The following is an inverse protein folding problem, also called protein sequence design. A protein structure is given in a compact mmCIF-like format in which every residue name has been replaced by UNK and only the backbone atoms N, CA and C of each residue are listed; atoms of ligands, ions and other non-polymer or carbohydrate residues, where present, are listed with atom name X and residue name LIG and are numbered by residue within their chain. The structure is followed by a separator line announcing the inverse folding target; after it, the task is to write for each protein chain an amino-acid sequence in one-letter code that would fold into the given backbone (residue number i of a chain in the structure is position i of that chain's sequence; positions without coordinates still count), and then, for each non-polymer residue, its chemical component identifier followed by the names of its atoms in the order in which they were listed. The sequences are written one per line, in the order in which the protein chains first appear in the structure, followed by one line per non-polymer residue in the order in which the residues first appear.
data_IF_503141496269
#
_entry.id   IF_503141496269
#
_cell.length_a   1.000
_cell.length_b   1.000
_cell.length_c   1.000
_cell.angle_alpha   90.00
_cell.angle_beta   90.00
_cell.angle_gamma   90.00
#
_symmetry.space_group_name_H-M   'P 1'
#
loop_
_entity.id
_entity.type
_entity.pdbx_description
1 polymer ?
#
# COMPACT_ATOMS: atom_id res chain seq x y z
N UNK A 1 -17.71 -20.30 15.30
CA UNK A 1 -18.98 -19.54 15.95
C UNK A 1 -19.76 -19.54 14.76
N UNK A 2 -21.53 -20.06 14.70
CA UNK A 2 -22.00 -19.91 13.43
C UNK A 2 -22.30 -18.38 12.55
N UNK A 3 -22.22 -18.06 11.81
CA UNK A 3 -21.78 -16.80 10.79
C UNK A 3 -23.40 -16.57 10.46
N UNK A 4 -23.98 -15.23 11.00
CA UNK A 4 -24.91 -15.15 10.66
C UNK A 4 -25.84 -15.12 9.44
N UNK A 5 -25.06 -15.07 8.34
CA UNK A 5 -25.21 -15.25 6.91
C UNK A 5 -24.93 -16.51 6.50
N UNK A 6 -24.69 -17.50 7.43
CA UNK A 6 -24.90 -19.21 6.94
C UNK A 6 -26.17 -19.39 7.05
N UNK A 7 -27.36 -19.09 6.52
CA UNK A 7 -28.05 -19.71 6.51
C UNK A 7 -28.85 -20.46 5.00
N UNK A 8 -29.86 -21.57 5.28
CA UNK A 8 -30.40 -22.28 4.05
C UNK A 8 -30.82 -21.18 3.49
N UNK A 9 -30.94 -21.41 1.91
CA UNK A 9 -31.37 -20.64 0.92
C UNK A 9 -31.24 -19.63 0.82
N UNK A 10 -30.18 -18.58 1.68
CA UNK A 10 -29.65 -17.27 1.74
C UNK A 10 -28.80 -17.38 0.38
N UNK A 11 -28.86 -16.14 -0.15
CA UNK A 11 -27.73 -16.14 -1.05
C UNK A 11 -27.41 -14.55 -1.22
N UNK A 12 -26.67 -13.78 -0.72
CA UNK A 12 -25.79 -12.56 -1.04
C UNK A 12 -24.97 -11.82 -1.97
N UNK A 13 -25.66 -11.22 -2.86
CA UNK A 13 -24.94 -10.94 -3.88
C UNK A 13 -24.77 -9.42 -4.07
N UNK A 14 -24.56 -8.81 -5.25
CA UNK A 14 -24.77 -6.92 -5.61
C UNK A 14 -26.34 -7.81 -5.83
N UNK A 15 -27.10 -6.07 -4.74
CA UNK A 15 -27.91 -5.39 -5.15
C UNK A 15 -28.58 -3.62 -4.56
N UNK A 16 -29.07 -3.61 -5.25
CA UNK A 16 -29.49 -1.92 -4.84
C UNK A 16 -30.33 -1.86 -3.56
N UNK A 17 -30.38 -1.27 -2.51
CA UNK A 17 -31.19 -1.15 -1.49
C UNK A 17 -30.46 -0.23 0.16
N UNK A 18 -31.12 -0.63 0.94
CA UNK A 18 -30.69 0.01 1.95
C UNK A 18 -28.71 -0.88 2.61
N UNK A 19 -28.37 -0.41 3.43
CA UNK A 19 -27.09 -1.08 4.30
C UNK A 19 -27.37 -2.27 4.79
N UNK A 20 -26.87 -3.81 4.51
CA UNK A 20 -27.28 -5.12 5.40
C UNK A 20 -26.76 -5.50 6.01
N UNK A 21 -27.44 -5.83 8.06
CA UNK A 21 -26.55 -6.35 8.77
C UNK A 21 -25.91 -7.65 8.15
N UNK A 22 -26.35 -8.52 7.55
CA UNK A 22 -25.47 -9.53 7.16
C UNK A 22 -24.95 -9.43 5.77
N UNK A 23 -24.65 -8.81 4.93
CA UNK A 23 -23.68 -7.72 4.28
C UNK A 23 -22.70 -7.69 5.20
N UNK A 24 -22.84 -6.69 6.09
CA UNK A 24 -22.00 -5.91 7.15
C UNK A 24 -20.92 -6.92 7.77
N UNK A 25 -21.43 -8.26 8.42
CA UNK A 25 -20.84 -9.42 9.08
C UNK A 25 -19.92 -10.22 7.85
N UNK A 26 -20.79 -10.44 6.48
CA UNK A 26 -19.75 -10.74 5.73
C UNK A 26 -18.49 -9.61 5.41
N UNK A 27 -18.24 -8.31 4.98
CA UNK A 27 -17.79 -7.79 5.15
C UNK A 27 -16.63 -7.55 6.27
N UNK A 28 -17.18 -7.54 7.19
CA UNK A 28 -16.07 -7.63 8.76
C UNK A 28 -15.19 -8.62 8.57
N UNK A 29 -15.70 -9.83 8.21
CA UNK A 29 -15.45 -11.43 7.89
C UNK A 29 -14.04 -11.15 6.79
N UNK A 30 -14.85 -11.08 5.59
CA UNK A 30 -13.87 -10.44 4.31
C UNK A 30 -12.77 -9.54 4.47
N UNK A 31 -12.85 -8.74 5.48
CA UNK A 31 -11.64 -7.87 6.04
C UNK A 31 -10.66 -8.37 7.27
N UNK A 32 -11.52 -9.29 8.06
CA UNK A 32 -10.33 -10.12 8.73
C UNK A 32 -9.45 -11.03 8.45
N UNK A 33 -10.24 -11.59 7.09
CA UNK A 33 -9.16 -12.66 6.24
C UNK A 33 -8.50 -11.83 4.89
N UNK A 34 -8.50 -10.51 5.07
CA UNK A 34 -7.70 -9.60 4.06
C UNK A 34 -7.99 -10.36 2.77
N UNK A 35 -8.97 -10.46 1.98
CA UNK A 35 -10.09 -10.05 0.71
C UNK A 35 -10.46 -8.48 0.65
N UNK A 36 -11.09 -7.71 1.60
CA UNK A 36 -11.64 -6.79 1.13
C UNK A 36 -10.35 -5.71 1.60
N UNK A 37 -10.50 -4.62 0.62
CA UNK A 37 -9.46 -3.68 1.22
C UNK A 37 -9.76 -3.18 1.75
N UNK A 38 -11.02 -2.52 1.95
CA UNK A 38 -11.73 -1.01 2.71
C UNK A 38 -13.35 -1.64 2.59
N UNK A 39 -13.69 -0.97 3.78
CA UNK A 39 -15.55 -0.63 3.72
C UNK A 39 -16.20 -1.31 4.27
N UNK A 40 -16.97 -1.15 5.33
CA UNK A 40 -18.10 -2.17 6.69
C UNK A 40 -19.04 -1.31 6.33
N UNK A 41 -19.80 -1.11 5.35
CA UNK A 41 -20.99 -0.30 5.20
C UNK A 41 -22.34 -0.79 4.91
N UNK A 42 -22.64 -2.44 4.83
CA UNK A 42 -23.46 -3.17 4.65
C UNK A 42 -23.88 -3.24 3.15
N UNK A 43 -23.16 -2.86 2.20
CA UNK A 43 -23.82 -3.00 1.36
C UNK A 43 -22.67 -3.63 0.35
N UNK A 44 -23.70 -4.41 -0.63
CA UNK A 44 -23.09 -5.66 -1.15
C UNK A 44 -22.89 -5.33 -2.94
N UNK A 45 -21.51 -4.09 -2.78
CA UNK A 45 -20.63 -3.35 -3.86
C UNK A 45 -19.86 -4.20 -5.15
N UNK A 46 -19.26 -3.71 -6.21
CA UNK A 46 -18.11 -4.10 -6.77
C UNK A 46 -17.10 -5.05 -5.49
N UNK A 47 -16.68 -3.96 -4.70
CA UNK A 47 -15.51 -4.24 -3.67
C UNK A 47 -15.68 -5.61 -3.23
N UNK A 48 -16.70 -5.37 -2.58
CA UNK A 48 -17.47 -6.81 -1.57
C UNK A 48 -17.41 -8.04 -2.72
N UNK A 49 -18.27 -7.85 -3.95
CA UNK A 49 -17.58 -8.97 -5.07
C UNK A 49 -16.98 -9.13 -5.23
N UNK A 50 -15.51 -8.27 -5.94
CA UNK A 50 -14.29 -9.09 -6.38
C UNK A 50 -13.67 -9.08 -5.15
N UNK A 51 -13.93 -8.95 -3.32
CA UNK A 51 -13.46 -9.73 -2.18
C UNK A 51 -13.67 -11.40 -2.22
N UNK A 52 -15.34 -11.13 -2.51
CA UNK A 52 -16.14 -13.25 -2.78
C UNK A 52 -15.29 -13.56 -3.59
N UNK A 53 -15.21 -13.15 -5.22
CA UNK A 53 -14.52 -13.82 -6.19
C UNK A 53 -13.22 -14.19 -5.73
N UNK A 54 -12.52 -13.27 -5.22
CA UNK A 54 -10.96 -13.46 -4.98
C UNK A 54 -10.91 -14.71 -3.73
N UNK A 55 -11.76 -14.80 -2.85
CA UNK A 55 -11.79 -15.59 -1.99
C UNK A 55 -12.00 -17.10 -2.44
N UNK A 56 -13.09 -17.09 -3.46
CA UNK A 56 -13.22 -18.63 -3.83
C UNK A 56 -12.45 -18.91 -4.71
N UNK A 57 -11.98 -18.18 -5.90
CA UNK A 57 -10.59 -17.89 -6.58
C UNK A 57 -9.54 -19.40 -5.74
N UNK A 58 -8.94 -18.58 -4.24
CA UNK A 58 -8.19 -18.69 -3.36
C UNK A 58 -8.69 -20.02 -2.75
N UNK A 59 -9.83 -20.55 -2.47
CA UNK A 59 -10.68 -21.77 -2.27
C UNK A 59 -10.54 -23.21 -3.32
N UNK A 60 -10.47 -22.75 -4.75
CA UNK A 60 -10.11 -23.32 -5.58
C UNK A 60 -8.36 -23.61 -5.98
N UNK A 61 -7.84 -22.86 -5.96
CA UNK A 61 -6.73 -22.73 -6.33
C UNK A 61 -5.39 -22.73 -5.37
N UNK A 62 -5.85 -21.78 -4.00
CA UNK A 62 -4.67 -21.16 -3.40
C UNK A 62 -4.02 -22.36 -2.19
N UNK A 63 -2.39 -22.71 -3.30
CA UNK A 63 -1.64 -23.84 -2.28
C UNK A 63 -1.08 -22.88 -1.55
N UNK A 64 -0.29 -23.86 -0.59
CA UNK A 64 0.79 -23.31 0.72
C UNK A 64 2.03 -22.74 0.03
N UNK A 65 2.03 -23.50 -0.87
CA UNK A 65 3.60 -23.33 -1.63
C UNK A 65 3.99 -22.31 -2.71
N UNK A 66 4.53 -21.18 -3.07
CA UNK A 66 4.97 -20.46 -3.54
C UNK A 66 6.38 -20.04 -3.65
N UNK A 67 6.62 -19.73 -5.18
CA UNK A 67 7.67 -18.58 -5.70
C UNK A 67 8.17 -17.33 -4.48
N UNK A 68 7.46 -17.10 -3.54
CA UNK A 68 6.84 -15.87 -3.12
C UNK A 68 6.62 -16.36 -1.25
N UNK A 69 6.93 -17.36 -0.97
CA UNK A 69 6.99 -17.50 0.21
C UNK A 69 5.59 -18.38 0.74
N UNK A 70 6.27 -19.33 1.91
CA UNK A 70 4.59 -20.14 2.23
C UNK A 70 3.99 -19.56 3.35
N UNK A 71 2.38 -20.24 2.32
CA UNK A 71 1.91 -19.84 3.14
C UNK A 71 1.81 -20.78 4.50
N UNK A 72 0.76 -20.64 6.02
CA UNK A 72 0.80 -21.27 6.50
C UNK A 72 -0.12 -22.41 6.50
N UNK A 73 -1.38 -22.15 5.57
CA UNK A 73 -2.23 -23.47 5.53
C UNK A 73 -2.19 -23.00 3.98
N UNK A 74 -2.92 -24.14 2.79
CA UNK A 74 -3.87 -24.26 1.61
C UNK A 74 -4.84 -23.81 1.71
N UNK A 75 -5.27 -22.67 1.49
CA UNK A 75 -6.56 -22.30 1.27
C UNK A 75 -7.05 -23.32 0.98
N UNK A 76 -7.07 -24.11 -0.36
CA UNK A 76 -8.29 -24.96 -0.83
C UNK A 76 -8.22 -26.06 -0.33
N UNK A 77 -7.50 -26.30 1.52
CA UNK A 77 -8.10 -27.77 1.85
C UNK A 77 -9.60 -26.81 2.37
N UNK A 78 -9.52 -25.53 2.64
CA UNK A 78 -10.56 -25.44 3.36
C UNK A 78 -12.74 -25.30 2.56
N UNK A 79 -11.88 -25.26 1.07
CA UNK A 79 -13.17 -25.72 0.30
C UNK A 79 -13.86 -26.92 0.13
N UNK A 80 -13.02 -28.04 0.30
CA UNK A 80 -13.99 -29.73 0.70
C UNK A 80 -14.90 -29.84 -0.22
N UNK A 81 -14.93 -29.13 -1.70
CA UNK A 81 -16.36 -29.49 -2.98
C UNK A 81 -17.39 -28.20 -2.53
N UNK A 82 -17.35 -27.70 -1.41
CA UNK A 82 -18.68 -26.34 -1.52
C UNK A 82 -18.30 -25.52 -2.52
N UNK A 83 -17.64 -25.12 -2.82
CA UNK A 83 -17.07 -24.22 -3.94
C UNK A 83 -16.74 -24.62 -5.18
N UNK A 84 -17.06 -24.29 -6.56
CA UNK A 84 -17.14 -24.98 -7.94
C UNK A 84 -16.25 -23.64 -8.69
N UNK A 85 -16.97 -22.52 -7.92
CA UNK A 85 -16.66 -21.08 -9.40
C UNK A 85 -16.45 -20.14 -8.48
N UNK A 86 -15.63 -19.12 -8.88
CA UNK A 86 -15.01 -17.47 -8.53
C UNK A 86 -17.24 -16.89 -9.06
N UNK A 87 -17.98 -17.41 -8.57
CA UNK A 87 -19.42 -16.31 -8.27
C UNK A 87 -19.87 -15.40 -8.26
N UNK A 88 -19.16 -14.92 -6.98
CA UNK A 88 -19.36 -13.47 -6.11
C UNK A 88 -20.02 -13.72 -5.77
N UNK A 89 -21.07 -14.62 -5.18
CA UNK A 89 -22.31 -14.78 -4.62
C UNK A 89 -22.01 -16.18 -3.06
N UNK A 90 -22.40 -15.11 -2.15
CA UNK A 90 -22.20 -15.89 -0.85
C UNK A 90 -23.40 -16.62 -0.89
N UNK A 91 -23.19 -18.43 -0.69
CA UNK A 91 -24.51 -18.60 -0.19
C UNK A 91 -24.09 -20.09 1.25
N UNK A 92 -25.00 -20.93 1.78
CA UNK A 92 -24.59 -21.77 2.67
C UNK A 92 -23.21 -22.41 2.61
N UNK A 93 -22.99 -22.98 1.17
CA UNK A 93 -21.73 -23.61 1.62
C UNK A 93 -20.60 -22.69 1.53
N UNK A 94 -20.74 -21.35 0.88
CA UNK A 94 -19.59 -20.52 1.56
C UNK A 94 -19.34 -20.23 2.07
N UNK A 95 -20.48 -20.01 2.83
CA UNK A 95 -20.60 -19.59 4.28
C UNK A 95 -19.60 -20.32 5.50
N UNK A 96 -19.72 -21.00 5.15
CA UNK A 96 -19.33 -22.69 5.65
C UNK A 96 -17.46 -22.67 5.49
N UNK A 97 -17.27 -22.30 4.46
CA UNK A 97 -15.83 -22.23 4.09
C UNK A 97 -15.17 -21.08 4.99
N UNK A 98 -15.72 -19.92 5.04
CA UNK A 98 -15.43 -18.71 5.96
C UNK A 98 -15.32 -18.72 7.22
N UNK A 99 -16.41 -19.86 7.86
CA UNK A 99 -16.55 -20.11 9.09
C UNK A 99 -15.42 -21.05 9.60
N UNK A 100 -14.95 -22.02 8.10
CA UNK A 100 -14.03 -22.87 8.53
C UNK A 100 -12.54 -22.09 9.04
N UNK A 101 -12.24 -21.36 7.73
CA UNK A 101 -11.25 -20.55 7.40
C UNK A 101 -11.06 -19.66 9.13
N UNK A 102 -11.94 -18.75 9.59
CA UNK A 102 -12.18 -18.22 10.52
C UNK A 102 -11.80 -18.60 12.28
N UNK A 103 -12.27 -20.20 12.13
CA UNK A 103 -12.04 -20.68 13.41
C UNK A 103 -10.67 -21.38 13.31
N UNK A 104 -9.84 -21.79 12.13
CA UNK A 104 -8.53 -22.04 12.21
C UNK A 104 -7.49 -21.21 12.66
N UNK A 105 -6.77 -21.37 13.85
CA UNK A 105 -5.94 -20.65 14.58
C UNK A 105 -4.70 -20.30 13.05
N UNK A 106 -4.43 -21.13 12.41
CA UNK A 106 -3.25 -21.32 11.58
C UNK A 106 -3.44 -20.01 10.11
N UNK A 107 -5.03 -19.64 10.35
CA UNK A 107 -5.26 -18.45 9.60
C UNK A 107 -5.69 -17.43 10.60
N UNK A 108 -4.51 -16.30 11.00
CA UNK A 108 -4.73 -15.53 11.63
C UNK A 108 -5.86 -14.20 10.87
N UNK A 109 -6.38 -13.56 12.13
CA UNK A 109 -7.22 -12.82 11.55
C UNK A 109 -6.29 -11.34 11.67
N UNK A 110 -6.94 -10.44 10.34
CA UNK A 110 -5.94 -9.19 10.21
C UNK A 110 -6.29 -7.81 11.73
N UNK A 111 -5.19 -7.30 12.01
CA UNK A 111 -5.17 -6.85 13.21
C UNK A 111 -6.13 -5.15 13.21
N UNK A 112 -6.95 -5.24 14.21
CA UNK A 112 -7.63 -4.01 13.94
C UNK A 112 -7.66 -3.00 15.41
N UNK A 113 -7.90 -1.85 15.08
CA UNK A 113 -7.61 -0.93 16.43
C UNK A 113 -9.30 -0.39 17.01
N UNK A 114 -9.34 -0.57 18.06
CA UNK A 114 -11.30 -0.11 18.93
C UNK A 114 -10.78 1.62 18.84
N UNK A 115 -9.80 1.91 18.82
CA UNK A 115 -9.71 3.29 18.82
C UNK A 115 -8.34 3.92 17.31
N UNK A 116 -8.83 3.78 16.29
CA UNK A 116 -8.21 3.46 15.22
C UNK A 116 -7.07 5.47 15.39
N UNK A 117 -7.99 6.59 15.70
CA UNK A 117 -7.58 7.89 15.35
C UNK A 117 -6.84 7.56 16.72
N UNK A 118 -6.33 7.65 17.35
CA UNK A 118 -5.05 7.38 18.85
C UNK A 118 -3.71 6.20 18.21
N UNK A 119 -4.79 5.23 17.54
CA UNK A 119 -3.47 4.02 17.37
C UNK A 119 -2.36 5.40 15.62
N UNK A 120 -3.29 5.81 15.13
CA UNK A 120 -2.72 6.23 13.40
C UNK A 120 -1.77 7.46 14.20
N UNK A 121 -1.99 8.25 15.09
CA UNK A 121 -1.63 9.18 15.56
C UNK A 121 -0.09 9.01 15.93
N UNK A 122 -0.25 7.58 16.77
CA UNK A 122 0.75 6.97 17.52
C UNK A 122 1.78 6.39 16.32
N UNK A 123 1.26 6.16 15.62
CA UNK A 123 2.20 5.27 14.64
C UNK A 123 3.09 6.56 13.85
N UNK A 124 2.17 7.41 13.46
CA UNK A 124 3.30 8.53 12.84
C UNK A 124 4.34 9.12 13.66
N UNK A 125 3.64 9.31 14.89
CA UNK A 125 4.35 9.63 15.94
C UNK A 125 6.04 8.87 16.27
N UNK A 126 5.63 7.55 16.23
CA UNK A 126 7.07 6.84 16.84
C UNK A 126 7.67 6.98 15.34
N UNK A 127 7.25 6.61 14.19
CA UNK A 127 7.68 6.65 13.11
C UNK A 127 8.65 8.44 12.46
N UNK A 128 8.25 9.14 13.26
CA UNK A 128 8.74 10.77 13.36
C UNK A 128 9.66 10.65 14.54
N UNK A 129 9.62 9.93 15.08
CA UNK A 129 11.01 9.79 16.65
C UNK A 129 11.97 9.15 16.27
N UNK A 130 12.21 8.03 15.14
CA UNK A 130 13.13 7.50 14.65
C UNK A 130 14.49 8.41 14.58
N UNK A 131 15.43 7.98 14.57
CA UNK A 131 16.78 8.54 14.57
C UNK A 131 17.30 7.48 14.58
N UNK A 132 18.95 8.01 13.45
CA UNK A 132 20.15 7.32 12.69
C UNK A 132 19.45 6.32 11.25
N UNK A 133 18.07 6.53 10.84
CA UNK A 133 17.86 6.03 9.91
C UNK A 133 18.49 6.22 8.80
N UNK A 134 19.09 5.41 7.70
CA UNK A 134 20.04 5.52 6.17
C UNK A 134 18.78 6.38 5.29
N UNK A 135 18.07 6.92 5.64
CA UNK A 135 17.29 7.40 4.53
C UNK A 135 16.61 8.55 5.55
N UNK A 136 16.29 9.78 4.91
CA UNK A 136 15.95 10.64 5.20
C UNK A 136 14.59 10.48 5.57
N UNK A 137 13.94 10.39 7.09
CA UNK A 137 12.61 10.51 7.56
C UNK A 137 11.78 11.21 7.21
N UNK A 138 11.98 13.16 6.35
CA UNK A 138 11.00 13.42 6.06
C UNK A 138 10.33 13.07 4.71
N UNK A 139 11.41 12.19 3.41
CA UNK A 139 11.00 11.68 2.94
C UNK A 139 9.97 10.27 2.73
N UNK A 140 10.27 9.42 3.95
CA UNK A 140 9.91 7.99 4.30
C UNK A 140 8.14 8.66 4.92
N UNK A 141 8.49 9.61 5.66
CA UNK A 141 6.78 10.00 6.03
C UNK A 141 6.25 10.38 4.46
N UNK A 142 6.58 11.28 3.56
CA UNK A 142 5.90 11.83 2.72
C UNK A 142 5.60 10.59 1.43
N UNK A 143 6.68 9.23 1.38
CA UNK A 143 6.27 7.99 1.14
C UNK A 143 4.86 7.34 1.84
N UNK A 144 4.68 7.36 3.37
CA UNK A 144 3.77 6.39 3.66
C UNK A 144 2.46 7.81 3.40
N UNK A 145 2.56 9.09 3.74
CA UNK A 145 1.03 9.44 3.21
C UNK A 145 0.75 9.10 1.79
N UNK A 146 1.50 9.30 1.07
CA UNK A 146 1.36 8.59 -0.60
C UNK A 146 0.50 7.17 -0.95
N UNK A 147 1.27 6.39 -0.01
CA UNK A 147 0.68 4.71 -0.12
C UNK A 147 -0.55 4.07 0.89
N UNK A 148 -0.54 4.76 2.33
CA UNK A 148 -1.57 4.88 3.04
C UNK A 148 -2.53 5.98 3.89
N UNK A 149 -2.45 7.50 3.12
CA UNK A 149 -2.78 8.34 3.68
C UNK A 149 -2.01 8.77 5.50
N UNK A 150 -1.09 8.17 5.57
CA UNK A 150 -0.11 8.05 7.05
C UNK A 150 -1.09 7.12 7.76
N UNK A 151 -2.04 6.65 7.85
CA UNK A 151 -2.59 5.68 8.46
C UNK A 151 -2.30 4.53 8.49
N UNK A 152 -2.07 3.78 9.73
CA UNK A 152 -1.81 2.34 9.84
C UNK A 152 -3.02 1.11 9.94
N UNK A 153 -4.05 1.80 11.10
CA UNK A 153 -5.06 1.84 10.62
C UNK A 153 -6.42 2.14 10.00
N UNK A 154 -7.40 2.00 9.27
CA UNK A 154 -8.69 2.46 8.66
C UNK A 154 -9.32 3.10 9.65
N UNK A 155 -10.17 4.38 9.34
CA UNK A 155 -10.68 5.33 10.38
C UNK A 155 -11.92 4.95 9.97
N UNK A 156 -13.12 4.38 10.84
CA UNK A 156 -14.41 4.83 10.88
C UNK A 156 -15.12 5.92 10.35
N UNK A 157 -16.41 6.20 9.44
CA UNK A 157 -17.06 7.07 9.12
C UNK A 157 -18.64 6.91 9.32
N UNK A 158 -19.20 8.21 8.66
CA UNK A 158 -20.67 7.62 9.09
C UNK A 158 -21.31 6.48 8.05
N UNK A 159 -21.48 5.66 8.72
CA UNK A 159 -22.07 4.42 8.09
C UNK A 159 -21.07 3.30 7.51
N UNK A 160 -19.83 3.28 7.87
CA UNK A 160 -18.71 2.75 7.56
C UNK A 160 -18.12 2.46 9.16
N UNK A 161 -18.11 0.99 9.57
CA UNK A 161 -17.60 0.31 10.77
C UNK A 161 -15.81 -0.05 10.59
N UNK A 162 -15.31 0.09 8.94
CA UNK A 162 -13.39 -0.11 9.34
C UNK A 162 -12.63 0.07 9.48
N UNK A 163 -12.61 -0.61 11.04
CA UNK A 163 -11.15 -0.04 11.66
C UNK A 163 -10.08 -1.00 11.86
N UNK A 164 -10.07 -2.48 11.03
CA UNK A 164 -8.77 -3.02 10.55
C UNK A 164 -7.28 -2.24 9.50
N UNK A 165 -6.45 -3.12 9.80
CA UNK A 165 -5.41 -2.31 9.41
C UNK A 165 -5.22 -2.50 7.58
N UNK A 166 -5.36 -0.79 7.79
CA UNK A 166 -5.01 -0.66 6.13
C UNK A 166 -4.30 -1.72 4.91
N UNK A 167 -4.73 -1.97 3.96
CA UNK A 167 -5.15 -3.15 3.07
C UNK A 167 -4.65 -2.51 1.44
N UNK A 168 -3.32 -2.83 0.94
CA UNK A 168 -3.30 -2.57 -0.09
C UNK A 168 -3.50 -3.89 -0.91
N UNK A 169 -3.93 -4.39 -2.11
CA UNK A 169 -4.60 -6.04 -3.10
C UNK A 169 -3.98 -5.20 -4.38
N UNK A 170 -2.95 -6.02 -4.98
CA UNK A 170 -2.78 -5.94 -6.41
C UNK A 170 -3.19 -7.06 -7.69
N UNK A 171 -3.52 -6.99 -8.39
CA UNK A 171 -3.89 -7.98 -9.30
C UNK A 171 -3.32 -7.77 -10.78
N UNK A 172 -1.89 -8.31 -10.48
CA UNK A 172 -1.15 -8.30 -11.60
C UNK A 172 -1.24 -9.73 -12.01
N UNK A 173 -2.33 -10.15 -12.73
CA UNK A 173 -2.16 -11.95 -13.69
C UNK A 173 -3.84 -11.30 -14.17
N UNK A 174 -3.14 -10.75 -15.48
CA UNK A 174 -4.00 -10.72 -16.41
C UNK A 174 -4.84 -11.70 -17.15
N UNK A 175 -4.94 -12.77 -16.94
CA UNK A 175 -5.17 -14.37 -17.08
C UNK A 175 -6.11 -14.33 -15.94
N UNK A 176 -5.94 -13.93 -14.60
CA UNK A 176 -7.07 -14.35 -13.59
C UNK A 176 -7.47 -13.32 -12.98
N UNK A 177 -8.59 -12.35 -13.09
CA UNK A 177 -8.39 -10.72 -12.82
C UNK A 177 -8.87 -10.41 -11.13
N UNK A 178 -9.27 -12.02 -10.99
CA UNK A 178 -10.07 -11.97 -9.65
C UNK A 178 -9.10 -12.25 -8.56
N UNK A 179 -7.55 -12.97 -9.14
CA UNK A 179 -6.58 -13.75 -8.30
C UNK A 179 -6.09 -12.33 -7.69
N UNK A 180 -5.52 -12.26 -6.23
CA UNK A 180 -4.64 -11.18 -5.13
C UNK A 180 -3.54 -11.62 -5.45
N UNK A 181 -2.36 -10.91 -6.17
CA UNK A 181 -1.31 -11.31 -6.32
C UNK A 181 -0.23 -10.79 -5.25
N UNK A 182 -0.64 -9.87 -4.28
CA UNK A 182 0.20 -9.52 -3.68
C UNK A 182 -0.88 -8.45 -2.44
N UNK A 183 -0.20 -8.28 -1.69
CA UNK A 183 -1.23 -7.58 -0.09
C UNK A 183 -0.32 -6.93 0.91
N UNK A 184 -0.86 -5.53 0.41
CA UNK A 184 0.10 -4.67 1.56
C UNK A 184 -0.45 -4.25 2.53
N UNK A 185 0.05 -3.60 4.04
CA UNK A 185 -0.47 -3.65 5.14
C UNK A 185 0.18 -2.66 5.81
N UNK A 186 -0.64 -1.69 6.15
CA UNK A 186 0.04 -1.14 7.32
C UNK A 186 0.23 0.05 6.81
N UNK A 187 0.99 0.98 7.51
CA UNK A 187 1.04 2.69 7.13
C UNK A 187 2.58 2.46 6.46
N UNK A 188 3.62 1.40 6.54
CA UNK A 188 4.84 1.16 4.90
C UNK A 188 4.28 0.73 4.11
N UNK A 189 2.99 -0.21 3.96
CA UNK A 189 2.28 -1.12 2.98
C UNK A 189 3.15 -2.20 2.97
N UNK A 190 3.78 -2.86 3.76
CA UNK A 190 4.92 -4.03 3.90
C UNK A 190 3.97 -5.51 3.18
N UNK A 191 4.78 -5.51 1.99
CA UNK A 191 4.50 -6.19 1.29
C UNK A 191 3.85 -7.94 1.29
N UNK A 192 3.10 -8.85 1.13
CA UNK A 192 3.26 -10.19 1.28
C UNK A 192 2.63 -10.54 -0.04
N UNK A 193 3.31 -11.44 -0.50
CA UNK A 193 3.13 -12.41 -1.80
C UNK A 193 2.40 -13.54 -1.30
N UNK A 194 2.60 -14.13 -0.30
CA UNK A 194 1.54 -15.30 -0.01
C UNK A 194 0.32 -15.22 0.61
N UNK A 195 -0.76 -15.97 0.90
CA UNK A 195 -1.76 -15.50 1.80
C UNK A 195 -2.52 -17.12 2.64
N UNK A 196 -2.99 -17.39 3.58
CA UNK A 196 -2.65 -16.40 4.33
C UNK A 196 -1.22 -15.70 4.93
N UNK A 197 -1.32 -14.34 5.46
CA UNK A 197 -0.09 -14.31 7.12
C UNK A 197 0.05 -15.25 7.95
N UNK A 198 1.25 -15.28 7.81
CA UNK A 198 1.56 -16.36 9.27
C UNK A 198 1.45 -15.79 10.61
N UNK A 199 1.07 -16.28 11.94
CA UNK A 199 1.04 -15.46 12.83
C UNK A 199 2.17 -14.84 13.51
N UNK A 200 3.35 -14.74 13.04
CA UNK A 200 4.63 -14.20 13.40
C UNK A 200 4.73 -13.22 12.77
N UNK A 201 4.54 -12.85 11.13
CA UNK A 201 4.16 -11.65 10.46
C UNK A 201 3.04 -10.42 10.97
N UNK A 202 1.83 -11.24 11.33
CA UNK A 202 1.21 -10.61 11.90
C UNK A 202 1.68 -10.02 13.07
N UNK A 203 2.01 -10.54 14.38
CA UNK A 203 2.79 -9.98 15.34
C UNK A 203 3.82 -9.26 15.62
N UNK A 204 4.83 -9.72 14.46
CA UNK A 204 5.91 -9.09 14.14
C UNK A 204 5.76 -7.73 13.08
N UNK A 205 5.10 -7.52 12.46
CA UNK A 205 5.51 -6.70 11.57
C UNK A 205 3.93 -5.78 11.23
N UNK A 206 2.82 -6.53 11.28
CA UNK A 206 1.42 -5.72 10.80
C UNK A 206 1.25 -5.28 12.33
N UNK A 207 1.41 -5.54 13.99
CA UNK A 207 1.11 -4.75 14.81
C UNK A 207 2.41 -3.29 15.12
N UNK A 208 2.97 -3.97 14.66
CA UNK A 208 4.38 -2.85 15.06
C UNK A 208 4.51 -1.73 14.06
N UNK A 209 3.54 -0.76 13.64
CA UNK A 209 4.47 0.21 12.40
C UNK A 209 5.52 0.41 12.13
N UNK A 210 6.72 0.25 13.20
CA UNK A 210 7.49 0.79 12.72
C UNK A 210 8.60 0.04 12.23
N UNK A 211 8.34 -1.88 12.69
CA UNK A 211 8.87 -2.64 11.92
C UNK A 211 8.04 -2.63 10.46
N UNK A 212 6.87 -2.42 10.51
CA UNK A 212 6.13 -2.56 9.23
C UNK A 212 6.79 -1.01 8.67
N UNK A 213 7.32 -0.42 8.41
CA UNK A 213 8.10 0.72 7.79
C UNK A 213 9.40 0.49 7.33
N UNK A 214 9.90 -0.48 8.12
CA UNK A 214 11.61 -1.27 8.21
C UNK A 214 11.52 -1.76 6.58
N UNK A 215 10.72 -1.71 5.98
CA UNK A 215 10.83 -2.20 4.49
C UNK A 215 10.89 -1.78 3.48
N UNK A 216 10.15 -0.28 3.74
CA UNK A 216 10.08 1.12 3.00
C UNK A 216 11.28 1.57 3.29
N UNK A 217 12.24 2.07 4.23
CA UNK A 217 13.52 2.40 4.68
C UNK A 217 14.56 1.50 3.71
N UNK A 218 14.13 0.02 3.98
CA UNK A 218 15.37 -0.83 3.17
C UNK A 218 15.38 -0.74 1.48
N UNK A 219 13.74 -0.65 0.76
CA UNK A 219 13.83 -0.34 -0.70
C UNK A 219 14.15 1.15 -0.72
N UNK A 220 13.56 2.14 -0.14
CA UNK A 220 14.47 3.61 -0.25
C UNK A 220 15.96 3.78 -0.62
N UNK A 221 16.52 3.35 0.29
CA UNK A 221 18.05 2.79 0.86
C UNK A 221 18.69 2.36 -0.50
N UNK A 222 17.79 1.20 -0.86
CA UNK A 222 18.33 0.21 -2.15
C UNK A 222 18.25 1.38 -3.24
N UNK A 223 17.21 2.28 -3.46
CA UNK A 223 17.07 2.96 -4.71
C UNK A 223 17.99 4.11 -4.77
N UNK A 224 18.45 4.21 -3.70
CA UNK A 224 19.53 5.38 -3.59
C UNK A 224 20.59 4.96 -3.93
N UNK A 225 21.25 3.89 -3.30
CA UNK A 225 22.72 3.33 -3.42
C UNK A 225 22.98 2.63 -4.63
N UNK A 226 21.91 2.04 -5.23
CA UNK A 226 22.32 1.08 -6.24
C UNK A 226 21.26 1.59 -7.53
N UNK A 227 20.26 2.49 -7.82
CA UNK A 227 19.56 2.91 -8.62
C UNK A 227 19.36 4.28 -9.00
N UNK A 228 20.05 5.56 -7.98
CA UNK A 228 20.30 7.01 -8.48
C UNK A 228 21.33 6.56 -9.58
N UNK A 229 22.29 6.03 -9.24
CA UNK A 229 23.71 6.31 -9.91
C UNK A 229 23.55 5.14 -10.78
N UNK A 230 22.89 3.98 -11.01
CA UNK A 230 23.30 2.16 -11.69
C UNK A 230 23.50 2.31 -12.71
N UNK A 231 24.28 1.15 -12.98
CA UNK A 231 25.37 0.77 -14.50
C UNK A 231 24.25 1.01 -15.43
N UNK A 232 22.93 0.47 -15.53
CA UNK A 232 22.06 0.39 -16.76
C UNK A 232 20.79 1.27 -16.91
N UNK A 233 20.25 1.29 -17.85
CA UNK A 233 18.83 2.12 -18.26
C UNK A 233 17.82 1.52 -16.90
N UNK A 234 17.95 0.60 -16.97
CA UNK A 234 16.87 0.05 -16.15
C UNK A 234 16.87 0.30 -14.31
N UNK A 235 18.42 0.58 -14.16
CA UNK A 235 19.15 0.81 -13.07
C UNK A 235 19.53 2.28 -12.53
N UNK A 236 19.09 3.06 -13.22
CA UNK A 236 19.77 4.97 -13.32
C UNK A 236 18.93 5.60 -13.51
N UNK A 237 19.06 6.80 -12.66
CA UNK A 237 17.86 7.83 -12.74
C UNK A 237 18.71 8.80 -13.64
N UNK A 238 18.32 8.81 -14.57
CA UNK A 238 18.70 9.31 -16.03
C UNK A 238 17.86 10.74 -15.96
N UNK A 239 17.44 11.52 -15.28
CA UNK A 239 16.86 12.40 -14.75
C UNK A 239 17.85 13.01 -13.94
N UNK A 240 18.35 12.25 -12.92
CA UNK A 240 19.88 12.94 -11.76
C UNK A 240 20.64 13.09 -13.02
N UNK A 241 21.70 12.24 -14.25
CA UNK A 241 22.15 12.13 -14.97
C UNK A 241 22.02 14.07 -15.68
N UNK A 242 20.93 14.05 -16.27
CA UNK A 242 20.67 14.81 -17.19
C UNK A 242 20.63 15.96 -16.15
N UNK A 243 20.13 16.45 -14.94
CA UNK A 243 19.93 17.67 -14.10
C UNK A 243 21.79 18.24 -13.45
N UNK A 244 22.47 16.97 -12.89
CA UNK A 244 23.13 17.20 -11.92
C UNK A 244 24.78 16.03 -12.48
N UNK A 245 24.52 15.52 -13.43
CA UNK A 245 26.22 14.61 -13.94
C UNK A 245 26.12 13.41 -13.12
N UNK A 246 27.60 12.79 -13.20
CA UNK A 246 27.62 11.46 -12.87
C UNK A 246 28.33 11.74 -11.74
N UNK A 247 28.40 12.57 -11.19
CA UNK A 247 28.94 12.75 -9.71
C UNK A 247 28.59 11.66 -8.43
N UNK A 248 29.31 11.77 -7.40
CA UNK A 248 28.79 10.60 -6.22
C UNK A 248 27.40 11.41 -5.65
N UNK A 249 27.14 10.46 -4.78
CA UNK A 249 25.95 10.51 -4.73
C UNK A 249 25.53 11.45 -3.47
N UNK A 250 24.56 12.46 -2.77
CA UNK A 250 24.70 13.82 -2.29
C UNK A 250 23.55 13.12 -1.37
N UNK A 251 24.02 12.63 0.12
CA UNK A 251 23.19 12.24 0.97
C UNK A 251 22.16 13.61 1.76
N UNK A 252 23.16 14.51 2.03
CA UNK A 252 22.34 15.78 2.59
C UNK A 252 23.43 17.33 1.77
N UNK A 253 22.86 18.13 1.90
CA UNK A 253 23.47 19.56 1.81
C UNK A 253 24.20 19.91 2.99
N UNK A 254 23.61 19.77 4.34
CA UNK A 254 24.32 19.76 5.36
C UNK A 254 25.27 18.16 5.41
N UNK A 255 26.29 18.17 6.35
CA UNK A 255 27.20 17.15 6.87
C UNK A 255 26.49 16.22 8.13
N UNK A 256 26.67 15.29 8.27
CA UNK A 256 26.41 14.46 9.51
C UNK A 256 26.58 15.01 10.84
N UNK A 257 27.48 15.55 11.30
CA UNK A 257 27.47 16.33 12.52
C UNK A 257 26.23 17.55 12.37
N UNK A 258 25.57 17.79 11.75
CA UNK A 258 25.00 19.22 11.67
C UNK A 258 23.00 18.11 12.16
N UNK A 259 22.63 19.12 12.98
CA UNK A 259 21.66 18.39 13.20
C UNK A 259 20.28 18.18 11.94
N UNK A 260 20.42 19.09 10.87
CA UNK A 260 19.57 19.26 10.25
C UNK A 260 20.20 17.98 8.97
N UNK A 261 20.73 16.93 9.47
CA UNK A 261 21.37 16.02 8.23
C UNK A 261 20.43 14.91 8.33
N UNK A 262 19.29 15.13 6.60
CA UNK A 262 18.21 13.90 6.78
C UNK A 262 17.36 14.00 7.65
N UNK A 263 17.11 14.88 8.50
CA UNK A 263 16.42 15.47 9.20
C UNK A 263 14.89 16.79 9.03
N UNK A 264 15.41 17.81 8.29
CA UNK A 264 15.02 19.21 8.17
C UNK A 264 15.04 18.85 6.16
N UNK A 265 13.96 18.48 5.74
CA UNK A 265 14.39 18.41 4.17
C UNK A 265 13.69 19.39 3.31
N UNK A 266 12.55 19.70 4.71
CA UNK A 266 11.00 21.10 4.03
C UNK A 266 11.57 21.62 3.87
N UNK A 267 12.91 22.42 4.92
CA UNK A 267 13.76 23.26 4.70
C UNK A 267 14.01 23.80 3.13
N UNK A 268 14.97 22.77 3.01
CA UNK A 268 15.20 22.59 1.34
C UNK A 268 13.99 22.77 0.33
N UNK A 269 13.12 22.13 0.54
CA UNK A 269 12.14 21.67 -0.38
C UNK A 269 11.29 22.87 -0.69
N UNK A 270 11.72 24.13 0.33
CA UNK A 270 10.27 24.82 0.23
C UNK A 270 11.37 26.16 -0.76
N UNK A 271 13.02 26.03 -0.89
CA UNK A 271 13.94 27.29 -1.33
C UNK A 271 13.25 27.30 -2.29
N UNK A 272 12.85 26.45 -3.75
CA UNK A 272 12.78 26.09 -4.89
C UNK A 272 11.24 25.57 -5.62
N UNK A 273 10.33 25.97 -5.61
CA UNK A 273 9.31 25.19 -6.19
C UNK A 273 9.01 25.61 -7.72
N UNK A 274 8.65 25.00 -8.31
CA UNK A 274 7.95 24.68 -9.72
C UNK A 274 6.58 23.96 -10.06
N UNK A 275 6.01 24.47 -10.92
CA UNK A 275 4.73 23.81 -11.60
C UNK A 275 5.26 23.01 -12.55
N UNK A 276 4.35 21.71 -12.60
CA UNK A 276 4.64 20.92 -13.19
C UNK A 276 3.25 21.03 -14.60
N UNK A 277 3.56 21.71 -15.75
CA UNK A 277 2.56 21.72 -16.66
C UNK A 277 2.06 20.46 -17.51
N UNK A 278 1.18 20.41 -18.29
CA UNK A 278 0.84 19.28 -18.85
C UNK A 278 1.40 19.56 -20.24
N UNK A 279 2.18 17.75 -20.40
CA UNK A 279 3.02 17.79 -21.45
C UNK A 279 4.50 18.48 -21.01
N UNK A 280 4.46 18.68 -20.04
CA UNK A 280 5.77 19.23 -19.57
C UNK A 280 6.70 17.82 -19.95
N UNK A 281 7.95 17.87 -20.43
CA UNK A 281 9.28 17.15 -20.43
C UNK A 281 9.62 16.76 -19.01
N UNK A 282 9.52 15.24 -18.86
CA UNK A 282 10.06 14.54 -17.82
C UNK A 282 11.47 15.06 -17.17
N UNK A 283 12.64 15.50 -18.04
CA UNK A 283 13.86 16.33 -17.93
C UNK A 283 14.23 16.61 -19.06
N UNK A 284 15.68 17.81 -18.59
CA UNK A 284 15.61 18.34 -20.00
C UNK A 284 16.41 17.47 -20.95
N UNK A 285 16.71 16.34 -20.78
CA UNK A 285 17.80 15.25 -22.01
C UNK A 285 16.64 14.56 -22.28
N UNK A 286 14.95 14.16 -22.42
CA UNK A 286 14.30 13.23 -22.41
C UNK A 286 13.39 14.08 -23.72
N UNK A 287 12.62 13.55 -25.42
CA UNK A 287 11.35 14.20 -25.20
C UNK A 287 10.29 13.93 -24.64
N UNK A 288 10.00 12.82 -24.24
CA UNK A 288 8.87 12.15 -23.18
C UNK A 288 8.88 13.43 -22.37
N UNK A 289 7.28 13.20 -22.11
CA UNK A 289 6.24 14.14 -21.43
C UNK A 289 5.79 13.42 -20.19
N UNK A 290 4.96 14.26 -19.42
CA UNK A 290 3.96 14.02 -18.66
C UNK A 290 2.65 13.66 -19.29
N UNK A 291 2.38 12.15 -19.35
CA UNK A 291 1.21 12.09 -19.63
C UNK A 291 0.73 11.26 -18.64
N UNK A 292 -1.15 11.57 -19.15
CA UNK A 292 -1.89 10.69 -17.86
C UNK A 292 -1.84 9.14 -18.23
N UNK A 293 -2.06 8.52 -16.74
CA UNK A 293 -1.77 6.81 -17.04
C UNK A 293 -3.45 6.41 -16.14
N UNK A 294 -3.64 5.22 -16.11
CA UNK A 294 -4.73 4.65 -15.71
C UNK A 294 -4.83 4.80 -14.43
N UNK A 295 -3.09 4.73 -13.47
CA UNK A 295 -3.11 4.73 -12.14
C UNK A 295 -2.74 6.55 -11.80
N UNK A 296 -2.73 7.41 -12.49
CA UNK A 296 -2.48 8.98 -12.22
C UNK A 296 -3.01 9.60 -13.34
N UNK A 297 -4.46 10.10 -13.41
CA UNK A 297 -5.31 10.95 -14.19
C UNK A 297 -4.68 12.37 -14.38
N UNK A 298 -3.95 12.66 -13.33
CA UNK A 298 -3.74 14.24 -13.05
C UNK A 298 -2.31 14.23 -14.26
N UNK A 299 -2.38 15.47 -14.94
CA UNK A 299 -1.74 15.95 -16.02
C UNK A 299 -0.48 17.20 -15.64
N UNK A 300 -1.30 18.07 -14.35
CA UNK A 300 -0.72 18.80 -13.69
C UNK A 300 -0.05 18.50 -12.13
N UNK A 301 1.25 19.60 -11.69
CA UNK A 301 1.56 19.59 -10.53
C UNK A 301 1.78 21.00 -10.02
N UNK A 302 1.44 21.28 -9.17
CA UNK A 302 1.81 23.21 -8.35
C UNK A 302 2.37 23.08 -7.62
N UNK A 303 3.32 24.18 -7.18
CA UNK A 303 4.39 24.04 -6.30
C UNK A 303 4.84 22.55 -5.85
N UNK A 304 5.69 22.03 -6.82
CA UNK A 304 6.45 20.98 -6.40
C UNK A 304 7.95 21.63 -6.22
N UNK A 305 8.49 20.65 -4.81
CA UNK A 305 10.00 21.11 -4.55
C UNK A 305 10.71 21.07 -5.89
N UNK A 306 11.74 21.71 -6.42
CA UNK A 306 12.88 21.45 -7.67
C UNK A 306 13.49 20.70 -7.34
N UNK A 307 13.27 19.36 -7.61
CA UNK A 307 14.56 18.11 -7.54
C UNK A 307 15.79 18.50 -7.49
N UNK A 308 16.34 19.30 -8.43
CA UNK A 308 17.56 19.30 -9.20
C UNK A 308 18.49 20.74 -7.81
N UNK A 309 17.16 21.49 -7.13
CA UNK A 309 17.84 22.35 -6.40
C UNK A 309 17.48 21.79 -4.95
N UNK A 310 17.23 21.05 -4.65
CA UNK A 310 17.10 20.30 -3.13
C UNK A 310 18.55 20.31 -2.27
N UNK A 311 19.77 19.78 -3.11
CA UNK A 311 21.08 19.73 -2.38
C UNK A 311 21.05 18.31 -2.36
N UNK A 312 19.99 17.08 -2.87
CA UNK A 312 20.51 15.60 -2.00
C UNK A 312 19.62 15.18 -3.27
N UNK A 313 20.35 13.70 -3.56
CA UNK A 313 19.89 12.56 -4.27
C UNK A 313 18.91 11.82 -4.21
N UNK A 314 18.11 11.81 -2.88
CA UNK A 314 16.85 11.50 -2.62
C UNK A 314 15.61 11.63 -3.66
N UNK A 315 15.28 12.48 -3.77
CA UNK A 315 14.04 13.08 -5.14
C UNK A 315 14.08 11.73 -6.59
N UNK A 316 15.51 11.81 -6.53
CA UNK A 316 15.98 10.53 -7.33
C UNK A 316 15.68 9.12 -7.13
N UNK A 317 16.10 8.82 -5.94
CA UNK A 317 15.84 7.85 -5.37
C UNK A 317 14.34 7.44 -4.83
N UNK A 318 13.12 8.68 -5.04
CA UNK A 318 11.98 8.29 -4.45
C UNK A 318 11.09 8.21 -5.96
N UNK A 319 11.98 8.92 -7.02
CA UNK A 319 11.43 8.24 -8.76
C UNK A 319 11.56 6.64 -8.50
N UNK A 320 12.72 6.43 -8.85
CA UNK A 320 12.91 4.94 -9.03
C UNK A 320 12.39 4.00 -8.20
N UNK A 321 12.15 4.48 -6.20
CA UNK A 321 11.33 3.11 -6.05
C UNK A 321 9.51 3.01 -6.12
N UNK A 322 9.13 4.01 -7.12
CA UNK A 322 7.77 3.32 -8.14
C UNK A 322 8.24 2.88 -9.13
N UNK A 323 9.44 2.67 -9.63
CA UNK A 323 9.77 2.00 -10.91
C UNK A 323 10.57 2.97 -11.86
N UNK A 324 9.75 2.92 -13.37
CA UNK A 324 10.73 3.61 -14.15
C UNK A 324 9.53 4.09 -15.06
N UNK A 325 9.41 5.16 -15.99
CA UNK A 325 8.84 5.88 -16.61
C UNK A 325 7.85 6.68 -16.39
N UNK A 326 6.73 7.35 -17.05
CA UNK A 326 5.80 8.47 -16.65
C UNK A 326 5.14 8.40 -15.47
N UNK A 327 4.66 6.88 -15.04
CA UNK A 327 4.13 6.19 -13.54
C UNK A 327 5.34 7.10 -12.41
N UNK A 328 6.35 6.76 -12.74
CA UNK A 328 7.22 7.03 -11.72
C UNK A 328 7.36 8.71 -11.42
N UNK A 329 7.41 9.67 -12.86
CA UNK A 329 7.10 10.83 -12.40
C UNK A 329 5.86 11.07 -11.85
N UNK A 330 4.65 10.79 -11.74
CA UNK A 330 3.89 11.06 -11.50
C UNK A 330 3.94 10.61 -9.75
N UNK A 331 4.59 9.85 -9.47
CA UNK A 331 4.56 9.86 -7.84
C UNK A 331 5.87 10.55 -7.43
N UNK A 332 6.88 10.51 -7.70
CA UNK A 332 7.65 12.03 -7.57
C UNK A 332 7.30 13.17 -7.03
N UNK A 333 6.60 13.65 -7.90
CA UNK A 333 5.72 15.27 -7.73
C UNK A 333 4.76 14.90 -6.73
N UNK A 334 4.35 13.90 -6.50
CA UNK A 334 3.13 13.90 -5.23
C UNK A 334 3.86 13.35 -4.22
N UNK A 335 5.01 12.72 -4.30
CA UNK A 335 5.45 12.72 -2.86
C UNK A 335 6.30 13.85 -2.39
N UNK A 336 7.22 14.71 -3.67
CA UNK A 336 7.81 16.12 -3.12
C UNK A 336 6.39 16.89 -2.66
N UNK A 337 5.39 17.16 -3.52
CA UNK A 337 4.52 18.40 -2.88
C UNK A 337 4.14 17.65 -1.47
N UNK A 338 4.01 16.26 -0.92
CA UNK A 338 4.06 16.27 0.52
C UNK A 338 5.38 16.68 1.87
N UNK A 339 6.26 16.95 1.14
CA UNK A 339 7.35 17.15 1.85
C UNK A 339 6.88 18.47 2.25
N UNK A 340 6.42 19.78 1.37
CA UNK A 340 6.00 21.04 1.69
C UNK A 340 5.01 21.32 1.97
N UNK A 341 3.92 20.10 1.95
CA UNK A 341 2.59 20.09 2.53
C UNK A 341 1.55 19.31 3.48
N UNK A 342 2.16 18.89 4.38
CA UNK A 342 2.14 17.59 5.23
C UNK A 342 0.31 17.78 5.14
N UNK A 343 -0.35 16.54 4.80
CA UNK A 343 -1.79 16.39 4.52
C UNK A 343 -2.35 17.11 6.34
N UNK A 344 -2.84 18.30 6.06
CA UNK A 344 -3.87 18.40 7.22
C UNK A 344 -4.34 16.95 8.07
N UNK A 345 -4.18 16.95 8.73
CA UNK A 345 -4.76 16.06 9.85
C UNK A 345 -6.37 17.18 10.12
N UNK A 346 -7.32 16.15 9.16
CA UNK A 346 -8.42 16.19 9.60
C UNK A 346 -9.20 14.79 10.12
#
# INVERSE_FOLDING_TARGET
MRRPYRQPGLELRPRSGPPDPLVQALQEDLRALGYLRSGIDGRFGAGTGSAVRALQLDLLTGDRHGRDGDAPVALRAFNRGRVSAPTGVVDQPLAGCIEDLLDDRRVPRLPRSPDPVAANREALAQIERLVGLPVPRPFLVAIFLQESGGWHYRQPGPGDRDNFIVVGLDRNDPSQPDRITSRGYGIGQFTLFHHPPTPQEIATVMVDPTRNAQRAVRELRDKYEHFVNGPTAGSRADDRIAEIGTGPLRPCRYPPSDPRFMSDCARCAVERLVDIRPASRLHRATTETLQPTRYHPETQYARVPDRARLGCDWPYAVRRYNGSGVNSYHYQYQVLQRLTRPPITA
#
